data_IF_224769032580
#
_entry.id   IF_224769032580
#
_cell.length_a   1.000
_cell.length_b   1.000
_cell.length_c   1.000
_cell.angle_alpha   90.00
_cell.angle_beta   90.00
_cell.angle_gamma   90.00
#
_symmetry.space_group_name_H-M   'P 1'
#
loop_
_entity.id
_entity.type
_entity.pdbx_description
1 polymer ?
#
# COMPACT_ATOMS: atom_id res chain seq x y z
N UNK A 1 3.64 21.93 26.40
CA UNK A 1 3.59 22.01 25.23
C UNK A 1 4.17 20.48 24.56
N UNK A 2 5.34 20.21 24.64
CA UNK A 2 5.03 18.60 24.33
C UNK A 2 4.32 17.57 24.03
N UNK A 3 3.57 17.37 24.99
CA UNK A 3 2.37 16.60 24.84
C UNK A 3 1.67 16.90 23.63
N UNK A 4 1.23 17.54 23.55
CA UNK A 4 0.23 18.24 22.53
C UNK A 4 0.79 18.04 21.19
N UNK A 5 2.28 18.69 21.03
CA UNK A 5 2.85 18.19 19.51
C UNK A 5 3.02 17.00 19.79
N UNK A 6 3.83 15.99 20.38
CA UNK A 6 3.67 14.35 20.21
C UNK A 6 2.05 14.06 19.32
N UNK A 7 1.23 14.15 20.31
CA UNK A 7 -0.26 13.65 19.79
C UNK A 7 -0.09 14.23 18.48
N UNK A 8 -0.30 15.02 18.21
CA UNK A 8 -0.91 16.37 16.84
C UNK A 8 0.57 15.00 15.68
N UNK A 9 1.58 15.15 15.86
CA UNK A 9 2.80 14.29 15.12
C UNK A 9 2.16 12.42 14.96
N UNK A 10 1.69 12.00 15.43
CA UNK A 10 1.31 10.35 15.60
C UNK A 10 -0.13 10.69 14.45
N UNK A 11 -1.06 11.94 15.18
CA UNK A 11 -2.17 11.64 14.12
C UNK A 11 -1.35 11.87 12.49
N UNK A 12 -0.76 12.93 12.46
CA UNK A 12 -0.30 12.52 11.09
C UNK A 12 0.38 11.72 10.39
N UNK A 13 1.15 11.25 10.96
CA UNK A 13 1.67 9.94 10.67
C UNK A 13 0.58 8.76 10.31
N UNK A 14 -0.43 8.72 11.34
CA UNK A 14 -1.73 7.75 10.88
C UNK A 14 -2.41 8.49 9.74
N UNK A 15 -2.58 9.39 9.50
CA UNK A 15 -3.27 10.20 7.95
C UNK A 15 -2.20 9.69 7.05
N UNK A 16 -0.82 9.97 6.83
CA UNK A 16 -0.50 9.58 5.88
C UNK A 16 -0.46 8.04 5.40
N UNK A 17 0.15 7.31 6.46
CA UNK A 17 -0.14 5.83 6.54
C UNK A 17 -1.31 5.72 5.40
N UNK A 18 -2.69 6.67 5.46
CA UNK A 18 -3.84 6.11 4.64
C UNK A 18 -3.75 6.97 2.83
N UNK A 19 -2.74 7.49 2.96
CA UNK A 19 -2.86 8.46 2.03
C UNK A 19 -1.49 7.08 1.27
N UNK A 20 -0.81 6.77 1.84
CA UNK A 20 0.45 5.74 1.30
C UNK A 20 -1.00 4.50 0.98
N UNK A 21 -1.27 4.21 1.69
CA UNK A 21 -2.58 2.72 1.19
C UNK A 21 -3.46 3.14 -0.22
N UNK A 22 -3.68 4.11 -0.05
CA UNK A 22 -4.95 4.45 -0.96
C UNK A 22 -3.81 4.83 -2.47
N UNK A 23 -2.14 5.47 -2.38
CA UNK A 23 -1.60 5.80 -3.42
C UNK A 23 -1.40 3.75 -3.93
N UNK A 24 -0.95 3.25 -3.03
CA UNK A 24 -0.51 1.52 -3.19
C UNK A 24 -1.72 1.34 -3.99
N UNK A 25 -2.85 1.07 -3.72
CA UNK A 25 -4.14 1.07 -4.32
C UNK A 25 -4.45 1.32 -5.87
N UNK A 26 -3.73 2.52 -5.79
CA UNK A 26 -4.09 3.12 -7.44
C UNK A 26 -2.69 2.52 -8.37
N UNK A 27 -1.91 2.24 -7.59
CA UNK A 27 -0.37 1.91 -8.26
C UNK A 27 -0.79 0.54 -8.89
N UNK A 28 -0.85 -0.01 -7.80
CA UNK A 28 -1.27 -1.87 -8.10
C UNK A 28 -2.11 -2.07 -9.14
N UNK A 29 -3.68 -0.72 -9.06
CA UNK A 29 -4.15 -1.38 -10.20
C UNK A 29 -4.01 -0.78 -11.32
N UNK A 30 -2.85 0.20 -11.30
CA UNK A 30 -2.23 0.73 -13.09
C UNK A 30 -1.22 -0.07 -13.50
N UNK A 31 -0.80 -0.88 -12.56
CA UNK A 31 0.09 -1.97 -13.04
C UNK A 31 -0.74 -2.88 -13.92
N UNK A 32 -1.74 -3.37 -13.22
CA UNK A 32 -2.14 -4.45 -14.24
C UNK A 32 -3.20 -3.99 -15.21
N UNK A 33 -3.46 -2.48 -15.38
CA UNK A 33 -4.38 -1.85 -16.74
C UNK A 33 -2.82 -1.89 -17.77
N UNK A 34 -1.94 -2.15 -17.40
CA UNK A 34 -0.79 -1.70 -18.31
C UNK A 34 -0.15 -3.23 -19.10
N UNK A 35 -0.74 -4.10 -18.48
CA UNK A 35 -0.43 -5.51 -18.80
C UNK A 35 -0.36 -5.45 -19.96
N UNK A 36 0.41 -6.38 -20.69
CA UNK A 36 1.02 -7.45 -20.71
C UNK A 36 2.83 -6.68 -20.04
N UNK A 37 2.89 -5.62 -20.20
CA UNK A 37 4.21 -4.30 -19.88
C UNK A 37 4.54 -5.03 -18.47
N UNK A 38 5.47 -5.44 -18.05
CA UNK A 38 5.75 -4.92 -16.38
C UNK A 38 7.34 -4.40 -15.91
N UNK A 39 6.70 -4.14 -15.14
CA UNK A 39 7.54 -3.58 -14.30
C UNK A 39 8.79 -3.86 -13.43
N UNK A 40 10.04 -3.32 -12.88
CA UNK A 40 11.11 -3.52 -12.43
C UNK A 40 11.11 -5.44 -11.28
N UNK A 41 12.05 -6.25 -11.35
CA UNK A 41 11.32 -7.46 -10.52
C UNK A 41 11.39 -7.46 -9.29
N UNK A 42 11.89 -6.52 -8.61
CA UNK A 42 11.60 -6.06 -7.20
C UNK A 42 9.82 -5.50 -7.03
N UNK A 43 9.74 -4.70 -8.04
CA UNK A 43 8.35 -4.12 -7.85
C UNK A 43 6.90 -5.14 -8.37
N UNK A 44 7.46 -5.79 -9.17
CA UNK A 44 6.76 -7.47 -9.39
C UNK A 44 6.61 -8.43 -7.87
N UNK A 45 7.91 -8.21 -7.43
CA UNK A 45 6.89 -9.32 -5.86
C UNK A 45 6.48 -8.18 -5.34
N UNK A 46 6.60 -6.82 -4.98
CA UNK A 46 6.12 -6.37 -4.22
C UNK A 46 4.63 -6.00 -4.81
N UNK A 47 3.97 -6.65 -6.04
CA UNK A 47 2.68 -6.25 -6.31
C UNK A 47 2.12 -7.55 -6.25
N UNK A 48 2.91 -8.60 -6.32
CA UNK A 48 2.90 -9.88 -6.38
C UNK A 48 1.98 -10.26 -4.43
N UNK A 49 2.87 -9.74 -3.83
CA UNK A 49 2.78 -9.45 -2.34
C UNK A 49 1.48 -8.77 -1.55
N UNK A 50 0.83 -7.70 -2.86
CA UNK A 50 -0.21 -6.74 -2.70
C UNK A 50 -1.63 -7.41 -2.74
N UNK A 51 -1.34 -8.42 -4.14
CA UNK A 51 -2.15 -8.88 -4.73
C UNK A 51 -2.60 -10.50 -3.96
N UNK A 52 -2.19 -10.62 -2.78
CA UNK A 52 -2.27 -11.59 -1.91
C UNK A 52 -3.52 -11.32 -1.29
N UNK A 53 -3.14 -9.95 -0.71
CA UNK A 53 -4.61 -9.65 0.22
C UNK A 53 -6.28 -8.59 -0.77
N UNK A 54 -5.48 -8.08 -2.04
CA UNK A 54 -6.23 -6.98 -2.52
C UNK A 54 -6.38 -7.41 -4.12
N UNK A 55 -7.38 -7.75 -4.24
CA UNK A 55 -7.02 -8.49 -5.80
C UNK A 55 -7.82 -6.82 -6.56
N UNK A 56 -7.22 -7.66 -7.82
CA UNK A 56 -7.76 -6.69 -9.06
C UNK A 56 -9.07 -6.24 -9.08
N UNK A 57 -9.92 -4.92 -9.22
CA UNK A 57 -11.23 -4.70 -9.76
C UNK A 57 -11.45 -4.35 -10.73
N UNK A 58 -12.66 -5.28 -11.46
CA UNK A 58 -12.95 -5.23 -12.57
C UNK A 58 -14.11 -3.78 -12.82
N UNK A 59 -14.68 -3.62 -11.80
CA UNK A 59 -16.04 -3.33 -11.38
C UNK A 59 -16.10 -2.45 -10.19
N UNK A 60 -16.73 -1.22 -10.04
CA UNK A 60 -16.90 -0.62 -8.88
C UNK A 60 -17.27 -1.33 -7.83
N UNK A 61 -16.45 -0.81 -6.51
CA UNK A 61 -16.53 -2.00 -5.48
C UNK A 61 -16.44 -1.29 -4.03
N UNK A 62 -16.71 -1.93 -2.95
CA UNK A 62 -16.85 -1.21 -1.44
C UNK A 62 -15.26 -0.95 -0.95
N UNK A 63 -14.81 0.36 -1.47
CA UNK A 63 -13.23 0.39 -1.30
C UNK A 63 -12.88 0.66 0.07
N UNK A 64 -13.68 0.29 1.06
CA UNK A 64 -13.41 0.76 2.62
C UNK A 64 -12.42 -0.76 3.23
N UNK A 65 -12.78 -2.03 2.53
CA UNK A 65 -12.25 -3.19 3.11
C UNK A 65 -10.87 -2.70 2.58
N UNK A 66 -10.56 -2.62 1.15
CA UNK A 66 -9.24 -2.27 0.17
C UNK A 66 -8.37 -1.71 0.93
N UNK A 67 -8.60 -0.73 1.12
CA UNK A 67 -8.50 0.67 1.86
C UNK A 67 -7.64 0.40 3.36
N UNK A 68 -8.29 -0.09 4.11
CA UNK A 68 -8.00 -1.00 5.51
C UNK A 68 -6.91 -2.05 5.32
N UNK A 69 -6.91 -2.94 4.65
CA UNK A 69 -5.65 -4.09 3.96
C UNK A 69 -5.20 -3.01 3.81
N UNK A 70 -4.31 -2.18 2.47
CA UNK A 70 -3.97 -1.83 2.43
C UNK A 70 -3.16 -0.83 3.32
N UNK A 71 -3.52 -0.07 4.44
CA UNK A 71 -3.39 0.42 5.65
C UNK A 71 -2.25 -0.36 5.93
N UNK A 72 -2.87 -1.90 6.61
CA UNK A 72 -2.20 -2.86 7.19
C UNK A 72 -1.09 -3.32 6.88
N UNK A 73 -1.15 -3.00 5.14
CA UNK A 73 0.13 -3.49 4.25
C UNK A 73 1.18 -2.32 4.64
N UNK A 74 0.56 -1.08 4.70
CA UNK A 74 1.94 -0.10 4.90
C UNK A 74 2.58 0.02 6.66
N UNK A 75 1.79 -0.52 7.28
CA UNK A 75 2.39 -0.73 8.62
C UNK A 75 2.98 -1.91 9.09
N UNK A 76 2.73 -2.80 8.01
CA UNK A 76 3.32 -4.09 8.51
C UNK A 76 4.78 -4.00 8.61
N UNK A 77 5.09 -3.24 7.00
CA UNK A 77 6.73 -3.03 6.96
C UNK A 77 7.17 -3.99 5.66
N UNK A 78 6.24 -4.70 5.33
CA UNK A 78 6.40 -6.13 4.34
C UNK A 78 7.04 -5.83 3.21
N UNK A 79 6.74 -4.63 2.73
CA UNK A 79 7.13 -4.16 1.52
C UNK A 79 8.51 -3.60 1.53
N UNK A 80 9.08 -2.85 2.78
CA UNK A 80 10.22 -2.50 2.48
C UNK A 80 11.13 -3.95 2.84
N UNK A 81 10.47 -5.05 3.57
CA UNK A 81 11.60 -6.05 3.41
C UNK A 81 11.83 -7.15 2.32
N UNK A 82 10.42 -6.94 1.13
CA UNK A 82 10.61 -7.39 0.09
C UNK A 82 11.85 -6.33 -1.11
N UNK A 83 11.43 -5.44 -0.70
CA UNK A 83 12.42 -4.08 -1.76
C UNK A 83 13.87 -3.90 -1.26
N UNK A 84 14.12 -4.17 0.11
CA UNK A 84 15.68 -4.25 0.51
C UNK A 84 16.20 -5.94 -0.01
N UNK A 85 15.48 -6.64 -0.26
CA UNK A 85 16.37 -8.23 -0.79
C UNK A 85 15.81 -9.10 0.44
N UNK A 86 15.83 -8.59 1.88
CA UNK A 86 15.63 -9.59 2.80
C UNK A 86 15.20 -10.41 3.10
N UNK A 87 14.48 -11.25 1.97
CA UNK A 87 13.76 -12.03 1.94
C UNK A 87 13.94 -13.10 0.70
#
# INVERSE_FOLDING_TARGET
MGSISGRKCLRVLENLEKIQAIELLCASQALEFVRPLKTSPILEKVQARVREDIPHFEKDEIFSTAINKAIAIVQSGDLLNIAEGVN
#
